data_IF_097277503443
#
_entry.id   IF_097277503443
#
_cell.length_a   1.000
_cell.length_b   1.000
_cell.length_c   1.000
_cell.angle_alpha   90.00
_cell.angle_beta   90.00
_cell.angle_gamma   90.00
#
_symmetry.space_group_name_H-M   'P 1'
#
loop_
_entity.id
_entity.type
_entity.pdbx_description
1 polymer ?
#
# COMPACT_ATOMS: atom_id res chain seq x y z
N UNK A 1 15.56 27.77 0.91
CA UNK A 1 14.71 27.90 1.61
C UNK A 1 15.42 27.99 3.22
N UNK A 2 14.77 29.08 3.83
CA UNK A 2 15.66 29.46 5.30
C UNK A 2 15.07 28.19 6.30
N UNK A 3 15.96 27.97 7.14
CA UNK A 3 15.56 26.75 7.83
C UNK A 3 14.40 27.88 9.13
N UNK A 4 14.55 28.48 9.27
CA UNK A 4 13.80 29.89 9.84
C UNK A 4 12.22 29.92 9.43
N UNK A 5 11.96 29.53 8.04
CA UNK A 5 10.72 29.75 7.71
C UNK A 5 10.16 28.45 7.62
N UNK A 6 10.57 27.42 7.69
CA UNK A 6 10.01 26.05 7.89
C UNK A 6 9.77 25.55 9.61
N UNK A 7 10.32 26.72 10.17
CA UNK A 7 10.10 26.20 11.60
C UNK A 7 8.86 26.93 12.18
N UNK A 8 8.81 28.52 11.62
CA UNK A 8 7.50 29.08 11.57
C UNK A 8 6.39 28.12 10.79
N UNK A 9 6.74 27.72 9.73
CA UNK A 9 5.48 27.21 8.98
C UNK A 9 5.06 26.14 9.93
N UNK A 10 5.87 25.37 10.54
CA UNK A 10 5.59 23.68 11.45
C UNK A 10 4.79 24.98 12.57
N UNK A 11 5.19 25.84 13.64
CA UNK A 11 4.42 26.14 14.44
C UNK A 11 3.39 26.69 14.14
N UNK A 12 2.95 27.51 12.85
CA UNK A 12 2.23 27.78 12.59
C UNK A 12 0.49 26.93 12.13
N UNK A 13 1.16 25.44 11.87
CA UNK A 13 0.45 24.78 11.81
C UNK A 13 -0.02 23.31 13.08
N UNK A 14 0.56 23.35 13.37
CA UNK A 14 0.66 22.76 15.18
C UNK A 14 -0.54 23.34 15.71
N UNK A 15 -0.21 25.28 15.54
CA UNK A 15 -1.47 26.07 16.11
C UNK A 15 -2.77 26.00 15.18
N UNK A 16 -2.54 26.15 14.84
CA UNK A 16 -3.82 25.89 13.27
C UNK A 16 -4.58 24.37 13.68
N UNK A 17 -3.90 23.49 13.76
CA UNK A 17 -4.45 21.69 14.20
C UNK A 17 -5.21 22.26 15.82
N UNK A 18 -4.54 22.92 16.50
CA UNK A 18 -5.25 22.68 18.00
C UNK A 18 -6.70 23.75 18.09
N UNK A 19 -6.85 24.58 16.72
CA UNK A 19 -7.74 25.24 16.43
C UNK A 19 -8.99 24.62 16.34
N UNK A 20 -8.95 23.55 15.46
CA UNK A 20 -9.85 22.86 14.56
C UNK A 20 -10.82 21.72 15.52
N UNK A 21 -11.51 22.19 15.59
CA UNK A 21 -12.66 21.64 16.45
C UNK A 21 -13.57 20.34 15.70
N UNK A 22 -13.37 19.90 14.41
CA UNK A 22 -13.89 19.00 13.55
C UNK A 22 -13.18 17.99 13.33
N UNK A 23 -13.89 17.06 14.19
CA UNK A 23 -13.39 15.37 13.93
C UNK A 23 -13.13 14.99 12.56
N UNK A 24 -13.90 15.48 11.44
CA UNK A 24 -13.92 15.00 10.68
C UNK A 24 -12.49 15.22 9.68
N UNK A 25 -12.11 16.48 9.96
CA UNK A 25 -11.09 17.04 9.31
C UNK A 25 -9.63 16.18 10.29
N UNK A 26 -9.76 15.75 11.31
CA UNK A 26 -8.63 15.50 12.12
C UNK A 26 -8.16 14.22 11.46
N UNK A 27 -9.62 13.65 11.55
CA UNK A 27 -9.58 11.77 11.18
C UNK A 27 -8.94 11.88 9.43
N UNK A 28 -9.56 12.89 8.52
CA UNK A 28 -8.88 13.03 7.23
C UNK A 28 -7.41 13.29 7.48
N UNK A 29 -6.55 14.48 8.19
CA UNK A 29 -5.22 14.58 8.38
C UNK A 29 -4.42 13.21 8.99
N UNK A 30 -5.18 12.66 9.72
CA UNK A 30 -4.97 11.52 10.41
C UNK A 30 -4.62 10.08 9.03
N UNK A 31 -5.36 10.35 8.60
CA UNK A 31 -5.29 9.39 7.27
C UNK A 31 -4.15 9.68 6.10
N UNK A 32 -3.99 10.86 5.98
CA UNK A 32 -2.84 11.20 5.87
C UNK A 32 -1.32 11.03 5.82
N UNK A 33 -1.53 11.37 7.03
CA UNK A 33 -0.27 11.26 7.32
C UNK A 33 -0.08 9.43 7.71
N UNK A 34 -0.64 8.60 7.69
CA UNK A 34 -0.29 7.02 7.63
C UNK A 34 -0.40 6.68 6.25
N UNK A 35 -0.68 7.11 5.18
CA UNK A 35 -0.33 7.03 3.99
C UNK A 35 0.82 7.49 3.86
N UNK A 36 1.51 8.30 4.03
CA UNK A 36 3.13 8.99 3.80
C UNK A 36 3.66 7.79 4.73
N UNK A 37 3.37 7.10 5.14
CA UNK A 37 4.21 6.23 6.11
C UNK A 37 4.38 4.99 5.68
N UNK A 38 2.87 4.61 4.96
CA UNK A 38 2.98 3.34 4.46
C UNK A 38 2.70 3.69 2.70
N UNK A 39 3.71 3.24 2.19
CA UNK A 39 3.42 2.40 0.89
C UNK A 39 4.64 2.41 0.11
N UNK A 40 6.31 2.54 0.67
CA UNK A 40 7.14 1.81 -0.11
C UNK A 40 7.25 0.24 -0.01
N UNK A 41 6.72 -0.42 -0.90
CA UNK A 41 7.01 -1.77 -1.35
C UNK A 41 8.64 -1.97 -0.68
N UNK A 42 9.17 -3.16 0.37
CA UNK A 42 10.00 -3.29 0.59
C UNK A 42 10.70 -4.03 -0.83
N UNK A 43 11.85 -3.69 -0.69
CA UNK A 43 12.71 -4.28 -1.71
C UNK A 43 12.55 -5.83 -2.38
N UNK A 44 12.79 -6.63 -0.98
CA UNK A 44 11.84 -7.58 -1.47
C UNK A 44 10.34 -8.21 -2.29
N UNK A 45 9.82 -7.08 -1.59
CA UNK A 45 8.43 -7.00 -2.39
C UNK A 45 8.33 -6.51 -3.62
N UNK A 46 9.35 -5.40 -4.35
CA UNK A 46 9.65 -5.16 -5.39
C UNK A 46 9.90 -6.13 -6.38
N UNK A 47 10.99 -6.95 -5.73
CA UNK A 47 11.91 -8.14 -6.63
C UNK A 47 10.95 -8.78 -7.03
N UNK A 48 9.74 -9.25 -5.80
CA UNK A 48 8.69 -10.92 -6.22
C UNK A 48 8.07 -10.00 -7.43
N UNK A 49 7.65 -8.71 -7.54
CA UNK A 49 6.58 -8.34 -8.48
C UNK A 49 7.61 -8.14 -9.75
N UNK A 50 8.92 -7.78 -9.55
CA UNK A 50 9.33 -7.86 -11.27
C UNK A 50 10.10 -8.86 -11.38
N UNK A 51 10.39 -10.13 -10.89
CA UNK A 51 10.38 -11.51 -11.23
C UNK A 51 8.60 -12.18 -11.80
N UNK A 52 7.65 -11.43 -11.15
CA UNK A 52 6.54 -12.04 -11.24
C UNK A 52 5.88 -11.69 -12.99
N UNK A 53 6.44 -10.52 -13.16
CA UNK A 53 5.89 -9.65 -14.25
C UNK A 53 6.75 -10.29 -15.26
N UNK A 54 8.22 -10.24 -15.25
CA UNK A 54 8.86 -11.03 -16.23
C UNK A 54 8.52 -12.89 -16.52
N UNK A 55 7.89 -13.16 -15.78
CA UNK A 55 7.74 -14.58 -15.97
C UNK A 55 6.33 -14.24 -16.30
N UNK A 56 5.78 -13.66 -16.32
CA UNK A 56 4.01 -13.67 -16.99
C UNK A 56 4.70 -12.75 -19.06
N UNK A 57 5.20 -12.00 -18.95
CA UNK A 57 6.13 -11.57 -20.31
C UNK A 57 6.75 -12.76 -21.11
N UNK A 58 7.24 -14.09 -20.45
CA UNK A 58 8.01 -14.93 -20.77
C UNK A 58 6.91 -16.39 -21.22
N UNK A 59 5.65 -16.54 -21.15
CA UNK A 59 4.97 -17.13 -21.62
C UNK A 59 5.28 -18.75 -20.61
N UNK A 60 5.88 -17.92 -19.45
CA UNK A 60 5.89 -19.47 -18.45
C UNK A 60 5.28 -19.91 -17.30
N UNK A 61 3.85 -18.53 -17.53
CA UNK A 61 2.73 -19.20 -16.14
C UNK A 61 1.45 -19.82 -16.75
N UNK A 62 1.24 -20.54 -16.44
CA UNK A 62 -0.50 -21.46 -16.40
C UNK A 62 -1.24 -20.24 -16.61
N UNK A 63 -2.38 -20.54 -17.30
CA UNK A 63 -3.44 -19.33 -16.81
C UNK A 63 -4.15 -19.30 -15.47
N UNK A 64 -4.95 -18.57 -14.86
CA UNK A 64 -5.71 -18.58 -13.82
C UNK A 64 -6.55 -20.11 -13.90
N UNK A 65 -7.17 -20.16 -15.06
CA UNK A 65 -8.14 -21.20 -14.85
C UNK A 65 -7.61 -22.57 -15.06
N UNK A 66 -6.33 -22.55 -15.58
CA UNK A 66 -5.53 -24.11 -15.72
C UNK A 66 -4.91 -24.18 -14.00
N UNK A 67 -4.49 -23.12 -13.67
CA UNK A 67 -4.03 -23.33 -12.15
C UNK A 67 -5.06 -23.03 -11.13
N UNK A 68 -6.23 -22.85 -11.28
CA UNK A 68 -7.24 -23.52 -10.37
C UNK A 68 -8.23 -25.06 -10.82
N UNK A 69 -8.03 -24.79 -11.86
CA UNK A 69 -8.41 -26.38 -11.97
C UNK A 69 -7.37 -27.85 -11.65
N UNK A 70 -6.04 -27.48 -11.54
CA UNK A 70 -5.21 -28.70 -10.95
C UNK A 70 -4.88 -28.33 -9.63
N UNK A 71 -5.37 -26.85 -9.00
CA UNK A 71 -5.35 -26.72 -7.38
C UNK A 71 -6.66 -27.74 -6.95
N UNK A 72 -7.48 -27.48 -7.96
CA UNK A 72 -9.06 -28.31 -7.14
C UNK A 72 -8.72 -30.12 -7.03
N UNK A 73 -7.86 -30.09 -8.27
CA UNK A 73 -7.55 -31.76 -8.61
C UNK A 73 -6.50 -31.93 -7.51
N UNK A 74 -5.79 -31.62 -6.83
CA UNK A 74 -4.59 -31.82 -5.99
C UNK A 74 -5.07 -31.32 -4.71
N UNK A 75 -6.09 -30.50 -4.53
CA UNK A 75 -7.23 -29.95 -3.01
C UNK A 75 -8.26 -30.04 -2.99
N UNK A 76 -8.91 -31.16 -3.15
CA UNK A 76 -10.62 -31.43 -3.09
C UNK A 76 -11.05 -30.93 -2.15
N UNK A 77 -10.86 -31.29 -0.80
CA UNK A 77 -11.49 -30.73 0.26
C UNK A 77 -11.57 -29.69 0.53
N UNK A 78 -10.59 -28.40 -0.02
CA UNK A 78 -10.53 -27.30 -0.15
C UNK A 78 -11.56 -26.56 -1.07
N UNK A 79 -12.30 -27.15 -1.67
CA UNK A 79 -13.50 -26.62 -2.62
C UNK A 79 -14.60 -27.20 -2.16
N UNK A 80 -15.05 -28.50 -1.37
CA UNK A 80 -16.00 -29.54 -0.96
C UNK A 80 -16.56 -28.80 0.22
N UNK A 81 -17.95 -28.15 0.11
CA UNK A 81 -18.97 -27.35 1.01
C UNK A 81 -19.95 -28.29 1.64
#
# INVERSE_FOLDING_TARGET
MSTHKLQNDKLDLIHWINELDDYTVIARLKSMMNTIQKEDLSFAQKKAIDEALVSIDTEVLESHDTVMEQTKLKFPHLFQK
#
